data_IF_302154853276
#
_entry.id   IF_302154853276
#
_cell.length_a   1.000
_cell.length_b   1.000
_cell.length_c   1.000
_cell.angle_alpha   90.00
_cell.angle_beta   90.00
_cell.angle_gamma   90.00
#
_symmetry.space_group_name_H-M   'P 1'
#
loop_
_entity.id
_entity.type
_entity.pdbx_description
1 polymer ?
#
# COMPACT_ATOMS: atom_id res chain seq x y z
N UNK A 1 -50.26 13.19 -6.57
CA UNK A 1 -49.05 13.98 -7.24
C UNK A 1 -47.92 14.29 -6.14
N UNK A 2 -47.09 13.41 -5.91
CA UNK A 2 -46.10 13.05 -4.92
C UNK A 2 -44.62 13.65 -5.84
N UNK A 3 -44.20 14.68 -6.00
CA UNK A 3 -42.79 14.88 -6.63
C UNK A 3 -42.16 14.71 -5.39
N UNK A 4 -41.30 13.85 -6.02
CA UNK A 4 -39.64 13.21 -5.06
C UNK A 4 -38.92 14.32 -4.49
N UNK A 5 -38.31 15.25 -3.99
CA UNK A 5 -37.49 15.90 -4.27
C UNK A 5 -35.81 15.43 -4.18
N UNK A 6 -35.51 14.27 -4.54
CA UNK A 6 -34.21 13.70 -4.51
C UNK A 6 -33.27 13.72 -5.34
N UNK A 7 -33.26 14.36 -6.89
CA UNK A 7 -32.83 13.90 -7.91
C UNK A 7 -31.97 14.81 -8.68
N UNK A 8 -31.75 15.66 -7.76
CA UNK A 8 -30.90 17.30 -7.79
C UNK A 8 -29.75 17.51 -6.99
N UNK A 9 -29.34 16.52 -6.24
CA UNK A 9 -28.20 16.42 -5.79
C UNK A 9 -26.63 16.02 -6.59
N UNK A 10 -26.93 15.54 -7.53
CA UNK A 10 -25.54 15.28 -8.10
C UNK A 10 -24.89 16.45 -8.74
N UNK A 11 -23.90 16.78 -7.44
CA UNK A 11 -23.32 18.07 -8.08
C UNK A 11 -23.14 18.34 -9.33
N UNK A 12 -22.51 19.34 -9.70
CA UNK A 12 -22.32 20.29 -10.75
C UNK A 12 -20.82 19.44 -11.37
N UNK A 13 -20.65 18.99 -12.54
CA UNK A 13 -19.55 17.91 -12.88
C UNK A 13 -18.06 18.70 -12.50
N UNK A 14 -17.63 18.12 -11.98
CA UNK A 14 -16.56 18.83 -10.94
C UNK A 14 -15.20 19.49 -12.04
N UNK A 15 -15.35 20.61 -12.09
CA UNK A 15 -14.70 21.85 -13.17
C UNK A 15 -13.17 22.00 -13.11
N UNK A 16 -12.70 20.96 -13.56
CA UNK A 16 -11.17 20.68 -13.50
C UNK A 16 -10.14 21.72 -14.16
N UNK A 17 -10.89 22.99 -14.72
CA UNK A 17 -10.77 24.12 -15.59
C UNK A 17 -9.94 24.69 -15.25
N UNK A 18 -10.47 25.01 -13.54
CA UNK A 18 -9.92 26.17 -12.26
C UNK A 18 -9.18 25.65 -11.54
N UNK A 19 -7.95 26.71 -12.39
CA UNK A 19 -6.16 26.36 -11.54
C UNK A 19 -5.98 26.95 -10.42
N UNK A 20 -6.62 26.30 -9.31
CA UNK A 20 -6.65 26.74 -7.97
C UNK A 20 -6.16 25.51 -7.20
N UNK A 21 -5.98 24.46 -7.98
CA UNK A 21 -5.33 23.02 -7.42
C UNK A 21 -3.88 22.66 -7.72
N UNK A 22 -3.03 23.02 -6.11
CA UNK A 22 -2.21 22.98 -5.86
C UNK A 22 -1.56 21.10 -6.50
N UNK A 23 -0.14 20.40 -6.55
CA UNK A 23 -0.06 19.24 -7.09
C UNK A 23 -1.16 18.24 -5.87
N UNK A 24 -1.27 17.50 -7.11
CA UNK A 24 -2.54 15.88 -6.27
C UNK A 24 -1.25 14.68 -6.20
N UNK A 25 -0.75 14.22 -5.20
CA UNK A 25 0.01 13.03 -4.97
C UNK A 25 -1.20 12.18 -5.11
N UNK A 26 -0.44 10.69 -5.93
CA UNK A 26 -1.38 9.39 -6.28
C UNK A 26 -0.82 8.54 -5.20
N UNK A 27 -0.97 7.87 -4.87
CA UNK A 27 -0.04 6.79 -3.77
C UNK A 27 -0.96 5.69 -3.92
N UNK A 28 -0.28 4.72 -4.85
CA UNK A 28 -0.72 3.54 -5.41
C UNK A 28 -0.24 2.36 -3.49
N UNK A 29 -1.21 1.49 -3.14
CA UNK A 29 -1.21 1.21 -1.95
C UNK A 29 -1.13 -0.39 -2.26
N UNK A 30 -0.22 -1.47 -2.22
CA UNK A 30 -0.48 -2.58 -2.06
C UNK A 30 -0.34 -3.51 -0.82
N UNK A 31 -0.75 -4.51 -0.76
CA UNK A 31 -0.63 -5.29 0.93
C UNK A 31 0.66 -5.17 1.50
N UNK A 32 1.57 -5.78 0.54
CA UNK A 32 2.84 -5.73 1.23
C UNK A 32 4.10 -6.81 0.91
N UNK A 33 5.14 -6.81 1.23
CA UNK A 33 6.31 -8.25 0.94
C UNK A 33 7.25 -7.86 2.20
N UNK A 34 7.83 -8.89 2.47
CA UNK A 34 9.32 -8.49 3.39
C UNK A 34 10.09 -8.18 2.57
N UNK A 35 11.21 -7.44 3.24
CA UNK A 35 12.51 -6.67 2.50
C UNK A 35 13.24 -7.30 2.17
N UNK A 36 13.42 -9.12 2.13
CA UNK A 36 14.67 -10.12 2.31
C UNK A 36 13.58 -11.72 2.14
N UNK A 37 14.50 -12.27 1.99
CA UNK A 37 13.73 -13.69 2.44
C UNK A 37 14.57 -14.50 3.58
N UNK A 38 15.51 -13.87 4.30
CA UNK A 38 16.00 -14.28 5.41
C UNK A 38 15.14 -14.10 6.59
N UNK A 39 15.74 -14.97 7.69
CA UNK A 39 14.68 -15.10 8.88
C UNK A 39 14.39 -13.50 9.53
N UNK A 40 15.16 -13.38 9.39
CA UNK A 40 14.78 -11.55 10.57
C UNK A 40 14.00 -10.74 9.50
N UNK A 41 13.94 -10.44 8.38
CA UNK A 41 13.43 -9.86 7.23
C UNK A 41 12.00 -10.17 7.59
N UNK A 42 11.98 -11.81 7.49
CA UNK A 42 10.46 -12.19 7.40
C UNK A 42 9.83 -12.46 8.36
N UNK A 43 10.79 -12.56 9.76
CA UNK A 43 10.48 -11.89 11.42
C UNK A 43 9.61 -10.87 11.39
N UNK A 44 9.83 -10.07 10.67
CA UNK A 44 9.78 -8.63 11.01
C UNK A 44 8.58 -7.93 10.03
N UNK A 45 8.53 -8.93 8.95
CA UNK A 45 7.21 -8.41 7.85
C UNK A 45 6.23 -9.77 8.63
N UNK A 46 6.14 -10.41 8.99
CA UNK A 46 5.26 -11.43 9.87
C UNK A 46 4.68 -10.89 11.22
N UNK A 47 5.84 -10.69 11.69
CA UNK A 47 5.05 -9.74 12.93
C UNK A 47 4.15 -8.47 12.86
N UNK A 48 4.45 -7.80 11.72
CA UNK A 48 3.65 -6.31 11.42
C UNK A 48 2.54 -6.75 10.74
N UNK A 49 2.54 -7.80 9.71
CA UNK A 49 1.42 -8.57 9.43
C UNK A 49 0.50 -8.96 10.30
N UNK A 50 1.00 -10.00 10.99
CA UNK A 50 0.07 -10.39 12.19
C UNK A 50 -0.60 -10.19 13.14
N UNK A 51 0.19 -8.80 13.24
CA UNK A 51 -0.19 -8.23 14.47
C UNK A 51 -1.41 -6.77 14.33
N UNK A 52 -2.20 -7.24 13.11
CA UNK A 52 -2.76 -6.18 12.66
C UNK A 52 -4.08 -6.87 13.22
N UNK A 53 -5.01 -6.32 13.83
CA UNK A 53 -6.33 -6.66 14.31
C UNK A 53 -7.41 -7.36 12.82
N UNK A 54 -7.46 -6.45 11.81
CA UNK A 54 -8.33 -6.64 10.88
C UNK A 54 -7.62 -8.05 10.16
N UNK A 55 -6.07 -8.16 10.39
CA UNK A 55 -6.18 -9.75 9.61
C UNK A 55 -5.76 -11.03 10.45
N UNK A 56 -6.09 -10.59 12.11
CA UNK A 56 -6.49 -11.70 13.30
C UNK A 56 -7.53 -11.26 14.29
N UNK A 57 -8.50 -11.65 14.29
CA UNK A 57 -9.82 -11.39 15.35
C UNK A 57 -9.45 -12.44 16.39
N UNK A 58 -8.49 -12.52 17.04
CA UNK A 58 -7.98 -13.61 18.19
C UNK A 58 -7.85 -12.53 19.19
N UNK A 59 -8.37 -12.87 20.56
CA UNK A 59 -8.05 -12.22 21.66
C UNK A 59 -6.53 -11.98 22.20
N UNK A 60 -6.20 -10.91 22.29
CA UNK A 60 -5.00 -10.18 22.32
C UNK A 60 -3.71 -10.74 22.68
N UNK A 61 -4.06 -11.47 23.94
CA UNK A 61 -3.13 -11.57 24.83
C UNK A 61 -3.10 -13.07 24.39
N UNK A 62 -3.70 -13.96 24.09
CA UNK A 62 -3.68 -15.21 24.04
C UNK A 62 -2.75 -15.24 22.53
N UNK A 63 -3.27 -14.37 21.43
CA UNK A 63 -2.75 -14.45 20.19
C UNK A 63 -1.05 -13.56 20.29
N UNK A 64 -1.03 -12.62 21.30
CA UNK A 64 0.57 -11.94 21.23
C UNK A 64 1.35 -13.23 21.87
N UNK A 65 0.92 -14.45 22.62
CA UNK A 65 1.78 -15.50 23.22
C UNK A 65 1.94 -16.46 21.94
N UNK A 66 0.69 -16.77 21.26
CA UNK A 66 1.39 -17.42 20.15
C UNK A 66 1.87 -16.82 18.51
N UNK A 67 1.91 -15.63 18.61
CA UNK A 67 2.68 -14.94 17.94
C UNK A 67 3.91 -14.89 17.94
N UNK A 68 4.29 -14.35 19.31
CA UNK A 68 5.53 -14.53 19.46
C UNK A 68 5.98 -15.96 19.99
N UNK A 69 5.15 -16.69 20.50
CA UNK A 69 6.60 -17.98 21.15
C UNK A 69 6.41 -18.99 19.92
N UNK A 70 5.38 -18.94 19.12
CA UNK A 70 5.31 -20.00 18.04
C UNK A 70 5.43 -19.98 16.98
N UNK A 71 4.85 -18.61 16.37
CA UNK A 71 4.33 -18.41 14.55
C UNK A 71 5.59 -17.76 14.64
N UNK A 72 6.23 -16.48 15.19
CA UNK A 72 7.16 -16.12 15.04
C UNK A 72 9.02 -16.50 15.31
N UNK A 73 9.00 -17.67 15.90
CA UNK A 73 9.96 -18.72 16.28
C UNK A 73 10.08 -19.42 15.02
N UNK A 74 8.85 -20.12 14.41
CA UNK A 74 8.80 -21.55 13.51
C UNK A 74 8.54 -21.18 11.73
N UNK A 75 7.85 -19.89 12.12
CA UNK A 75 7.19 -20.19 10.43
C UNK A 75 8.61 -19.00 9.73
N UNK A 76 9.07 -17.79 10.19
CA UNK A 76 10.12 -17.32 9.27
C UNK A 76 10.82 -17.90 8.27
N UNK A 77 11.41 -18.96 8.87
CA UNK A 77 12.70 -19.88 7.99
C UNK A 77 11.71 -20.53 7.15
N UNK A 78 10.66 -21.15 7.21
CA UNK A 78 9.66 -21.96 5.97
C UNK A 78 8.92 -20.68 5.52
N UNK A 79 8.76 -19.82 5.57
CA UNK A 79 8.19 -18.48 4.52
C UNK A 79 9.12 -17.92 3.57
N UNK A 80 10.04 -17.51 4.48
CA UNK A 80 11.70 -17.49 3.80
C UNK A 80 11.89 -18.00 2.48
N UNK A 81 12.00 -19.65 2.93
CA UNK A 81 12.33 -20.68 1.56
C UNK A 81 11.17 -20.52 0.34
N UNK A 82 9.80 -20.57 0.39
CA UNK A 82 8.42 -20.06 0.05
C UNK A 82 8.73 -18.81 -0.40
N UNK A 83 9.35 -17.66 -0.08
CA UNK A 83 9.83 -15.94 -1.19
C UNK A 83 10.53 -16.29 -1.98
N UNK A 84 11.65 -17.21 -1.28
CA UNK A 84 12.97 -17.46 -2.09
C UNK A 84 12.54 -18.12 -3.70
N UNK A 85 11.70 -19.11 -3.33
CA UNK A 85 11.44 -19.74 -4.49
C UNK A 85 11.05 -18.60 -5.81
N UNK A 86 10.47 -17.65 -5.18
CA UNK A 86 9.41 -16.34 -6.40
C UNK A 86 10.49 -15.68 -6.71
N UNK A 87 11.18 -15.29 -5.61
CA UNK A 87 12.47 -13.87 -5.70
C UNK A 87 12.57 -13.35 -6.81
N UNK A 88 12.69 -12.34 -7.19
CA UNK A 88 13.35 -12.13 -8.65
C UNK A 88 14.89 -11.81 -8.03
N UNK A 89 15.53 -12.49 -8.42
CA UNK A 89 17.49 -12.62 -8.28
C UNK A 89 17.80 -11.04 -9.08
N UNK A 90 17.52 -10.80 -9.64
CA UNK A 90 17.96 -9.52 -10.62
C UNK A 90 17.81 -8.26 -9.93
N UNK A 91 16.47 -7.88 -9.22
CA UNK A 91 16.31 -6.87 -9.17
C UNK A 91 16.26 -6.79 -7.24
N UNK A 92 16.90 -8.24 -6.65
CA UNK A 92 16.30 -8.15 -5.28
C UNK A 92 15.47 -8.37 -4.35
N UNK A 93 14.44 -8.26 -5.24
CA UNK A 93 13.17 -8.04 -4.28
C UNK A 93 11.95 -8.92 -4.80
N UNK A 94 10.89 -9.28 -4.33
CA UNK A 94 9.22 -9.80 -4.45
C UNK A 94 8.77 -9.26 -5.75
N UNK A 95 8.11 -10.30 -6.09
CA UNK A 95 7.03 -9.82 -7.64
C UNK A 95 6.59 -9.07 -7.66
N UNK A 96 5.90 -9.06 -6.00
CA UNK A 96 4.60 -8.15 -5.32
C UNK A 96 5.72 -6.47 -5.54
N UNK A 97 6.02 -6.65 -5.17
CA UNK A 97 7.28 -4.70 -5.11
C UNK A 97 7.44 -4.54 -6.38
N UNK A 98 8.14 -5.16 -7.21
CA UNK A 98 8.49 -5.36 -8.91
C UNK A 98 7.11 -5.28 -9.47
N UNK A 99 5.98 -5.65 -9.49
CA UNK A 99 4.79 -5.37 -10.55
C UNK A 99 4.56 -4.16 -9.80
N UNK A 100 4.37 -3.33 -8.28
CA UNK A 100 3.28 -2.35 -7.68
C UNK A 100 4.32 -1.35 -8.32
N UNK A 101 5.63 -1.14 -8.12
CA UNK A 101 6.74 -0.05 -8.76
C UNK A 101 6.58 0.41 -10.24
N UNK A 102 6.47 -0.56 -10.92
CA UNK A 102 6.10 -0.95 -12.85
C UNK A 102 4.74 -0.21 -12.58
N UNK A 103 3.69 -0.81 -11.92
CA UNK A 103 2.52 -0.13 -12.47
C UNK A 103 2.44 1.49 -11.87
N UNK A 104 2.96 1.89 -10.63
CA UNK A 104 3.15 3.58 -10.48
C UNK A 104 4.13 4.42 -11.84
N UNK A 105 5.15 3.74 -11.96
CA UNK A 105 5.98 4.50 -13.26
C UNK A 105 4.83 3.94 -14.34
N UNK A 106 4.19 3.49 -14.61
CA UNK A 106 3.39 3.34 -15.87
C UNK A 106 2.07 3.88 -15.77
N UNK A 107 1.63 4.37 -14.66
CA UNK A 107 0.71 5.65 -14.29
C UNK A 107 1.19 6.84 -14.23
N UNK A 108 2.12 6.96 -13.91
CA UNK A 108 2.99 8.49 -14.21
C UNK A 108 3.10 8.75 -15.23
N UNK A 109 3.51 7.95 -16.40
CA UNK A 109 4.18 7.79 -17.73
C UNK A 109 2.85 8.19 -18.63
N UNK A 110 1.76 7.79 -18.39
CA UNK A 110 0.40 8.01 -18.43
C UNK A 110 0.02 9.53 -17.97
N UNK A 111 0.11 9.85 -17.10
CA UNK A 111 0.03 10.96 -16.88
C UNK A 111 0.85 11.94 -16.78
N UNK A 112 2.19 12.20 -17.40
CA UNK A 112 2.83 12.58 -17.44
C UNK A 112 2.92 14.04 -18.22
N UNK A 113 1.74 14.14 -19.14
CA UNK A 113 0.97 15.04 -19.72
C UNK A 113 0.62 16.34 -18.76
N UNK A 114 0.36 15.98 -17.40
CA UNK A 114 -0.20 16.70 -16.40
C UNK A 114 0.98 16.62 -14.95
N UNK A 115 1.97 18.17 -15.22
CA UNK A 115 2.34 18.43 -14.29
C UNK A 115 2.12 18.66 -12.95
N UNK A 116 0.85 18.63 -12.76
CA UNK A 116 0.22 18.84 -11.23
C UNK A 116 0.16 17.42 -10.72
N UNK A 117 0.00 16.18 -11.04
CA UNK A 117 0.00 15.08 -10.82
C UNK A 117 1.43 14.42 -10.48
N UNK A 118 1.61 13.68 -9.11
CA UNK A 118 2.82 12.93 -9.01
C UNK A 118 2.05 11.84 -8.49
N UNK A 119 3.14 10.49 -8.89
CA UNK A 119 2.48 9.17 -8.48
C UNK A 119 3.54 8.93 -7.90
N UNK A 120 3.18 7.69 -6.76
CA UNK A 120 4.28 7.23 -6.01
C UNK A 120 3.30 5.92 -5.64
N UNK A 121 4.56 4.95 -5.06
CA UNK A 121 3.60 3.85 -4.61
C UNK A 121 4.24 3.34 -2.71
N UNK A 122 3.23 2.94 -2.05
CA UNK A 122 3.70 2.22 -1.01
C UNK A 122 3.49 0.38 -0.79
N UNK A 123 3.91 0.20 0.81
CA UNK A 123 3.00 -1.06 1.24
C UNK A 123 2.41 -0.63 2.72
N UNK A 124 1.39 -1.26 2.57
CA UNK A 124 0.27 -1.29 4.03
C UNK A 124 1.39 -2.45 5.11
N UNK A 125 2.00 -3.07 4.46
CA UNK A 125 3.01 -4.01 5.62
C UNK A 125 4.68 -4.09 4.72
N UNK A 126 5.70 -3.84 5.35
CA UNK A 126 7.12 -3.50 4.82
C UNK A 126 7.38 -2.68 4.07
N UNK A 127 8.43 -2.22 3.44
CA UNK A 127 8.98 -1.15 2.67
C UNK A 127 8.32 -0.75 1.20
N UNK A 128 8.34 0.38 0.81
CA UNK A 128 8.23 2.04 1.52
C UNK A 128 6.73 1.56 2.00
N UNK A 129 7.03 2.00 3.37
CA UNK A 129 5.67 2.10 4.62
C UNK A 129 4.82 3.39 3.99
N UNK A 130 3.53 3.36 3.83
CA UNK A 130 2.45 4.21 3.59
C UNK A 130 2.95 5.53 4.18
N UNK A 131 3.47 6.11 5.28
CA UNK A 131 3.93 7.25 6.13
C UNK A 131 5.16 7.24 5.06
N UNK A 132 5.98 6.63 4.63
CA UNK A 132 7.07 7.52 3.82
C UNK A 132 6.77 7.85 2.63
N UNK A 133 5.42 6.99 1.79
CA UNK A 133 5.06 7.63 0.51
C UNK A 133 4.68 8.96 0.75
N UNK A 134 3.93 9.03 1.70
CA UNK A 134 2.94 10.22 2.04
C UNK A 134 4.06 11.38 2.39
N UNK A 135 5.05 11.44 2.81
CA UNK A 135 6.19 12.23 3.61
C UNK A 135 6.66 12.32 2.19
N UNK A 136 7.40 11.42 1.37
CA UNK A 136 8.00 11.77 -0.30
C UNK A 136 6.81 12.35 -1.15
N UNK A 137 5.44 12.31 -0.66
CA UNK A 137 4.73 13.41 -1.99
C UNK A 137 4.54 14.71 -1.27
N UNK A 138 4.67 15.06 0.15
CA UNK A 138 4.27 16.44 0.57
C UNK A 138 5.74 17.00 0.57
N UNK A 139 7.32 16.44 0.69
CA UNK A 139 8.03 16.81 -0.23
C UNK A 139 7.85 17.29 -1.51
N UNK A 140 7.26 16.69 -2.42
CA UNK A 140 7.00 17.03 -3.87
C UNK A 140 6.11 18.52 -3.80
N UNK A 141 6.09 18.88 -3.01
CA UNK A 141 4.79 19.52 -2.76
C UNK A 141 3.34 19.50 -3.20
N UNK A 142 3.03 18.09 -2.94
CA UNK A 142 1.64 17.82 -2.95
C UNK A 142 0.46 18.11 -2.09
N UNK A 143 -0.31 19.10 -2.02
CA UNK A 143 -1.75 19.51 -1.48
C UNK A 143 -2.21 18.52 -1.20
N UNK A 144 -2.90 17.86 -2.00
CA UNK A 144 -4.13 16.67 -1.84
C UNK A 144 -3.15 15.49 -2.15
N UNK A 145 -3.99 14.04 -1.74
CA UNK A 145 -3.13 13.51 -1.77
C UNK A 145 -4.90 12.07 -2.31
N UNK A 146 -4.56 11.13 -3.19
CA UNK A 146 -5.58 10.13 -3.51
C UNK A 146 -4.52 9.04 -2.92
N UNK A 147 -5.08 8.30 -2.29
CA UNK A 147 -4.45 7.13 -1.92
C UNK A 147 -5.49 5.98 -2.89
N UNK A 148 -4.90 5.13 -2.89
CA UNK A 148 -5.61 3.70 -4.12
C UNK A 148 -4.83 2.58 -4.10
N UNK A 149 -5.87 1.90 -3.37
CA UNK A 149 -5.70 0.38 -2.48
C UNK A 149 -5.49 -0.48 -3.65
N UNK A 150 -4.64 -0.96 -3.79
CA UNK A 150 -4.70 -2.57 -5.01
C UNK A 150 -4.83 -3.48 -5.11
N UNK A 151 -5.29 -3.55 -3.05
CA UNK A 151 -5.63 -5.13 -2.73
C UNK A 151 -6.54 -4.76 -2.06
N UNK A 152 -7.97 -5.85 -1.87
CA UNK A 152 -9.22 -6.18 -1.54
C UNK A 152 -9.41 -5.46 -0.39
N UNK A 153 -10.36 -4.31 0.25
CA UNK A 153 -10.90 -3.86 1.37
C UNK A 153 -12.08 -4.77 2.18
N UNK A 154 -12.09 -4.72 3.61
CA UNK A 154 -13.19 -5.44 3.86
C UNK A 154 -13.58 -4.52 4.78
#
# INVERSE_FOLDING_TARGET
MNENPRTDAFAEPFDCRSGVFGKVGVLLVNLGTPDDTDYWSMRRYLKEFLSDRRVIEVNRVVWWVVLNGIVLTTRPSKSGEAYRSIWNEELDESPLRTITRAQAEKIAERLGHRDEIVVDWAMRYGNPSIAAGVEALIEQGCEKLLVFPLYPQY
#
